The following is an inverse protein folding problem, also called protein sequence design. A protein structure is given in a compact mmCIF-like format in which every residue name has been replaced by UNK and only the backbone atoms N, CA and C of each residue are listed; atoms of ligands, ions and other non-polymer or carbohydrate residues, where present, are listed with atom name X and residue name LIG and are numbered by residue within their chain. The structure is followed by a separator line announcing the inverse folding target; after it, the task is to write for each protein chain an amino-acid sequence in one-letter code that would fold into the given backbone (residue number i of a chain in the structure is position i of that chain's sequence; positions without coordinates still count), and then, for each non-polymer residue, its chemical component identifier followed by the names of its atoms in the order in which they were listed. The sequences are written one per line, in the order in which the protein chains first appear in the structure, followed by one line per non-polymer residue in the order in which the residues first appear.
data_IF_387613481186
#
_entry.id   IF_387613481186
#
_cell.length_a   1.000
_cell.length_b   1.000
_cell.length_c   1.000
_cell.angle_alpha   90.00
_cell.angle_beta   90.00
_cell.angle_gamma   90.00
#
_symmetry.space_group_name_H-M   'P 1'
#
loop_
_entity.id
_entity.type
_entity.pdbx_description
1 polymer ?
#
# COMPACT_ATOMS: atom_id res chain seq x y z
N UNK A 1 -17.37 -6.04 -18.56
CA UNK A 1 -16.33 -5.53 -18.72
C UNK A 1 -16.20 -3.94 -18.27
N UNK A 2 -15.39 -4.12 -17.12
CA UNK A 2 -15.35 -2.61 -16.16
C UNK A 2 -13.68 -2.38 -16.40
N UNK A 3 -13.46 -0.75 -16.58
CA UNK A 3 -12.42 -0.22 -16.97
C UNK A 3 -11.90 0.26 -16.03
N UNK A 4 -10.94 0.47 -15.36
CA UNK A 4 -10.45 0.22 -13.69
C UNK A 4 -9.57 1.59 -13.87
N UNK A 5 -9.40 2.58 -13.33
CA UNK A 5 -8.16 3.37 -13.20
C UNK A 5 -7.73 3.38 -12.09
N UNK A 6 -6.02 3.10 -11.51
CA UNK A 6 -5.23 2.50 -10.62
C UNK A 6 -4.05 3.62 -10.28
N UNK A 7 -4.64 4.49 -9.63
CA UNK A 7 -3.57 5.75 -9.48
C UNK A 7 -2.97 5.30 -8.65
N UNK A 8 -1.48 5.66 -8.67
CA UNK A 8 -0.38 5.08 -7.87
C UNK A 8 -0.19 3.50 -8.13
N UNK A 9 -0.43 3.03 -9.70
CA UNK A 9 -0.08 1.98 -9.90
C UNK A 9 1.10 0.86 -10.26
N UNK A 10 2.33 2.05 -10.48
CA UNK A 10 3.29 1.48 -10.63
C UNK A 10 4.11 1.48 -9.18
N UNK A 11 3.14 1.70 -7.83
CA UNK A 11 4.08 1.32 -6.64
C UNK A 11 3.66 -0.24 -6.68
N UNK A 12 4.30 -0.49 -5.22
CA UNK A 12 4.12 -1.95 -4.44
C UNK A 12 2.80 -2.77 -4.26
N UNK A 13 1.49 -1.99 -3.75
CA UNK A 13 0.01 -2.38 -3.61
C UNK A 13 -0.05 -1.75 -5.25
N UNK A 14 0.08 -0.93 -5.90
CA UNK A 14 -0.85 -0.22 -6.91
C UNK A 14 -0.44 -1.63 -8.30
N UNK A 15 0.78 -1.75 -8.07
CA UNK A 15 1.01 -2.74 -9.15
C UNK A 15 0.61 -4.62 -9.29
N UNK A 16 0.12 -4.51 -7.48
CA UNK A 16 -0.47 -5.99 -7.70
C UNK A 16 -1.67 -5.90 -8.04
N UNK A 17 -2.63 -4.40 -7.53
CA UNK A 17 -3.94 -4.28 -7.79
C UNK A 17 -3.80 -4.78 -9.71
N UNK A 18 -3.18 -3.93 -10.18
CA UNK A 18 -2.99 -3.58 -11.89
C UNK A 18 -3.09 -5.29 -12.32
N UNK A 19 -1.89 -6.53 -11.05
CA UNK A 19 -1.46 -7.21 -12.29
C UNK A 19 -2.74 -8.25 -12.01
N UNK A 20 -3.27 -8.19 -10.62
CA UNK A 20 -4.66 -9.30 -11.01
C UNK A 20 -5.59 -8.65 -11.86
N UNK A 21 -5.95 -7.42 -11.93
CA UNK A 21 -6.68 -7.00 -12.60
C UNK A 21 -7.12 -7.59 -14.35
N UNK A 22 -5.44 -7.77 -14.40
CA UNK A 22 -5.78 -8.51 -16.04
C UNK A 22 -5.38 -9.94 -16.13
N UNK A 23 -4.71 -10.28 -14.97
CA UNK A 23 -4.53 -11.77 -15.17
C UNK A 23 -5.56 -12.74 -14.87
N UNK A 24 -7.09 -11.89 -13.83
CA UNK A 24 -7.57 -12.82 -13.09
C UNK A 24 -8.79 -12.57 -13.52
N UNK A 25 -9.05 -11.48 -13.89
CA UNK A 25 -10.49 -10.63 -14.62
C UNK A 25 -10.51 -10.53 -15.79
N UNK A 26 -11.56 -10.17 -16.34
CA UNK A 26 -11.32 -9.40 -17.64
C UNK A 26 -11.72 -8.19 -17.80
N UNK A 27 -11.04 -7.45 -16.58
CA UNK A 27 -11.20 -6.18 -16.70
C UNK A 27 -10.06 -5.38 -17.56
N UNK A 28 -10.36 -4.09 -17.93
CA UNK A 28 -8.88 -3.33 -18.64
C UNK A 28 -8.89 -2.51 -17.38
N UNK A 29 -7.54 -2.13 -17.51
CA UNK A 29 -6.40 -1.24 -16.26
C UNK A 29 -6.15 -0.34 -16.85
N UNK A 30 -6.46 1.08 -16.53
CA UNK A 30 -5.16 2.47 -16.92
C UNK A 30 -4.52 2.61 -15.91
N UNK A 31 -3.34 2.08 -15.62
CA UNK A 31 -2.26 2.75 -14.63
C UNK A 31 -1.82 4.42 -14.57
N UNK A 32 -2.16 5.65 -13.72
CA UNK A 32 -2.13 6.54 -13.36
C UNK A 32 -1.02 6.56 -12.55
N UNK A 33 0.58 6.81 -13.07
CA UNK A 33 1.32 7.27 -11.79
C UNK A 33 2.63 8.49 -11.97
N UNK A 34 2.85 9.33 -11.68
CA UNK A 34 3.62 10.18 -11.67
C UNK A 34 5.37 9.47 -11.67
N UNK A 35 5.40 8.50 -11.60
CA UNK A 35 6.79 7.87 -11.16
C UNK A 35 7.99 8.22 -10.77
N UNK A 36 7.61 8.48 -8.78
CA UNK A 36 8.64 8.88 -7.97
C UNK A 36 9.60 7.75 -7.47
N UNK A 37 10.05 8.09 -6.59
CA UNK A 37 11.58 7.41 -6.15
C UNK A 37 10.85 5.99 -6.09
N UNK A 38 10.06 5.43 -5.61
CA UNK A 38 9.71 4.90 -5.22
C UNK A 38 8.80 3.48 -6.23
N UNK A 39 8.55 4.04 -7.08
CA UNK A 39 7.94 3.66 -8.49
C UNK A 39 8.40 3.05 -9.78
N UNK A 40 8.61 1.83 -10.12
CA UNK A 40 8.83 1.20 -11.08
C UNK A 40 8.30 0.71 -12.25
N UNK A 41 8.07 0.82 -13.26
CA UNK A 41 7.86 0.44 -14.37
C UNK A 41 7.67 -1.08 -14.65
N UNK A 42 8.60 -1.81 -13.97
CA UNK A 42 9.38 -3.09 -14.22
C UNK A 42 8.43 -3.96 -13.31
N UNK A 43 7.65 -3.22 -12.24
CA UNK A 43 6.47 -3.80 -11.66
C UNK A 43 5.55 -3.77 -12.42
N UNK A 44 5.04 -3.59 -13.29
CA UNK A 44 4.05 -3.89 -14.41
C UNK A 44 4.27 -4.29 -15.75
N UNK A 45 5.68 -5.15 -15.89
CA UNK A 45 6.07 -5.48 -17.05
C UNK A 45 5.66 -7.26 -17.28
N UNK A 46 4.94 -7.73 -16.47
CA UNK A 46 4.54 -8.39 -16.63
C UNK A 46 3.07 -8.76 -16.91
N UNK A 47 2.28 -7.25 -17.62
CA UNK A 47 1.34 -7.01 -17.78
C UNK A 47 1.38 -6.20 -18.96
N UNK A 48 2.65 -5.14 -19.19
CA UNK A 48 2.62 -4.49 -20.18
C UNK A 48 2.52 -4.26 -21.56
N UNK A 49 2.13 -6.08 -22.09
CA UNK A 49 1.58 -6.77 -23.40
C UNK A 49 0.42 -6.75 -23.69
N UNK A 50 -0.55 -6.45 -22.32
CA UNK A 50 -2.09 -6.49 -22.37
C UNK A 50 -2.60 -5.46 -23.21
N UNK A 51 -3.06 -5.57 -24.06
CA UNK A 51 -4.40 -4.73 -24.67
C UNK A 51 -5.41 -4.35 -24.03
N UNK A 52 -5.72 -4.96 -22.66
CA UNK A 52 -6.14 -4.29 -21.67
C UNK A 52 -5.36 -3.61 -20.82
N UNK A 53 -4.30 -3.20 -20.89
CA UNK A 53 -3.25 -2.37 -20.05
C UNK A 53 -2.90 -1.25 -20.86
N UNK A 54 -3.31 0.29 -19.95
CA UNK A 54 -2.47 1.23 -20.26
C UNK A 54 -1.87 1.76 -19.33
N UNK A 55 -1.08 2.57 -19.73
CA UNK A 55 -0.21 3.39 -18.92
C UNK A 55 -0.07 4.86 -19.08
N UNK A 56 -0.19 5.56 -17.71
CA UNK A 56 -0.29 7.23 -18.13
C UNK A 56 0.75 7.85 -17.30
N UNK A 57 1.80 8.42 -17.65
CA UNK A 57 2.41 9.63 -16.60
C UNK A 57 1.92 10.44 -16.52
N UNK A 58 0.89 10.71 -15.70
CA UNK A 58 0.25 11.52 -14.96
C UNK A 58 0.67 11.60 -12.89
N UNK A 59 1.09 13.18 -12.78
CA UNK A 59 0.78 13.80 -11.28
C UNK A 59 -1.18 13.57 -11.08
N UNK A 60 -1.49 13.05 -10.34
CA UNK A 60 -2.93 13.52 -9.56
C UNK A 60 -2.89 14.80 -8.96
N UNK A 61 -2.12 15.63 -9.15
CA UNK A 61 -2.46 17.18 -8.98
C UNK A 61 -2.37 17.93 -10.30
N UNK A 62 -1.87 17.30 -11.03
CA UNK A 62 -2.46 17.95 -12.52
C UNK A 62 -3.73 17.65 -13.08
N UNK A 63 -4.95 18.68 -12.82
CA UNK A 63 -5.92 18.36 -13.23
C UNK A 63 -6.21 18.24 -14.64
N UNK A 64 -5.63 19.14 -15.38
CA UNK A 64 -5.79 18.83 -16.78
C UNK A 64 -5.76 17.53 -17.66
N UNK A 65 -4.71 17.21 -16.93
CA UNK A 65 -4.13 15.67 -17.42
C UNK A 65 -5.18 14.11 -16.81
N UNK A 66 -5.23 14.90 -15.59
CA UNK A 66 -6.40 14.04 -15.14
C UNK A 66 -7.91 14.12 -16.09
N UNK A 67 -8.73 15.22 -16.16
CA UNK A 67 -9.63 15.09 -16.98
C UNK A 67 -9.50 14.17 -18.21
N UNK A 68 -8.34 15.30 -19.13
CA UNK A 68 -7.88 14.23 -20.24
C UNK A 68 -8.32 12.43 -19.97
N UNK A 69 -7.38 12.06 -19.22
CA UNK A 69 -7.34 10.74 -19.06
C UNK A 69 -8.77 9.84 -18.45
N UNK A 70 -9.58 10.77 -17.89
CA UNK A 70 -11.17 10.35 -17.80
C UNK A 70 -11.88 10.32 -19.07
N UNK A 71 -11.74 11.62 -19.86
CA UNK A 71 -12.54 11.28 -21.20
C UNK A 71 -12.00 10.59 -21.98
N UNK A 72 -10.61 9.96 -21.93
CA UNK A 72 -10.30 9.17 -23.47
C UNK A 72 -10.54 7.52 -22.51
N UNK A 73 -10.29 7.20 -21.48
CA UNK A 73 -10.52 5.86 -20.67
C UNK A 73 -11.83 5.81 -20.66
N UNK A 74 -12.22 7.03 -20.06
CA UNK A 74 -14.16 6.52 -20.03
C UNK A 74 -14.13 5.00 -18.75
N UNK A 75 -13.83 5.63 -17.55
CA UNK A 75 -13.74 4.35 -16.44
C UNK A 75 -14.94 4.57 -15.78
N UNK A 76 -15.09 3.38 -15.60
CA UNK A 76 -16.24 2.47 -14.23
C UNK A 76 -15.83 2.83 -13.19
N UNK A 77 -14.09 2.30 -12.75
CA UNK A 77 -13.69 2.61 -10.98
C UNK A 77 -12.83 3.35 -11.40
N UNK A 78 -12.43 3.64 -10.11
CA UNK A 78 -11.35 4.43 -9.48
C UNK A 78 -10.71 3.96 -8.50
N UNK A 79 -9.27 3.34 -8.91
CA UNK A 79 -8.70 2.94 -7.13
C UNK A 79 -7.79 3.57 -7.24
N UNK A 80 -8.01 4.29 -6.02
CA UNK A 80 -6.77 5.63 -5.86
C UNK A 80 -5.83 5.10 -4.67
N UNK A 81 -4.96 4.58 -5.41
CA UNK A 81 -3.76 4.37 -4.40
C UNK A 81 -2.73 5.16 -4.44
N UNK A 82 -2.42 6.19 -5.08
CA UNK A 82 -1.04 7.32 -5.27
C UNK A 82 -1.35 8.30 -3.89
N UNK A 83 -0.41 7.83 -3.56
CA UNK A 83 0.15 8.61 -2.10
C UNK A 83 1.56 8.55 -1.88
N UNK A 84 2.23 9.62 -0.78
CA UNK A 84 3.20 9.58 -0.33
C UNK A 84 2.99 8.64 0.52
N UNK A 85 3.93 7.63 1.17
CA UNK A 85 3.70 6.42 2.17
C UNK A 85 4.99 6.20 3.04
N UNK A 86 6.26 6.67 3.61
CA UNK A 86 6.69 6.54 4.13
C UNK A 86 6.96 7.24 5.12
N UNK A 87 6.60 6.84 6.29
CA UNK A 87 6.43 7.90 7.73
C UNK A 87 7.65 8.39 8.12
N UNK A 88 8.89 7.78 7.99
CA UNK A 88 9.90 8.21 8.21
C UNK A 88 10.16 9.58 7.53
N UNK A 89 10.13 9.53 6.17
CA UNK A 89 10.45 10.83 4.75
C UNK A 89 9.24 11.30 5.37
N UNK A 90 8.08 11.27 5.82
CA UNK A 90 6.85 12.43 6.29
C UNK A 90 7.52 13.25 7.61
N UNK A 91 8.70 12.74 8.39
CA UNK A 91 9.08 13.87 9.50
C UNK A 91 10.15 14.51 9.23
N UNK A 92 10.68 14.02 8.28
CA UNK A 92 12.05 14.98 7.24
C UNK A 92 11.35 16.06 6.93
N UNK A 93 10.31 15.59 5.56
CA UNK A 93 9.41 16.19 4.83
C UNK A 93 7.91 16.57 4.51
N UNK A 94 7.45 16.98 5.62
CA UNK A 94 5.97 16.74 5.75
C UNK A 94 5.14 17.33 4.33
N UNK A 95 5.83 18.53 3.98
CA UNK A 95 5.09 19.58 2.93
C UNK A 95 4.74 18.26 1.35
N UNK A 96 5.47 17.95 1.09
CA UNK A 96 5.16 16.39 -0.25
C UNK A 96 4.01 15.82 0.30
N UNK A 97 3.57 15.43 1.84
CA UNK A 97 2.94 14.42 1.68
C UNK A 97 1.13 15.37 1.90
N UNK A 98 1.34 16.77 2.75
CA UNK A 98 -0.14 17.36 2.36
C UNK A 98 -0.16 17.49 1.04
N UNK A 99 1.19 17.33 0.01
CA UNK A 99 0.44 17.96 -1.43
C UNK A 99 0.51 17.17 -2.41
N UNK A 100 0.30 15.78 -2.19
CA UNK A 100 0.37 14.65 -2.67
C UNK A 100 -0.78 13.77 -1.80
N UNK A 101 -1.08 13.47 -0.85
CA UNK A 101 -2.02 12.89 -0.45
C UNK A 101 -3.00 13.59 -0.06
N UNK A 102 -3.24 15.17 0.42
CA UNK A 102 -4.62 16.43 0.48
C UNK A 102 -4.98 16.57 -0.31
N UNK A 103 -3.96 17.33 -1.44
CA UNK A 103 -4.33 18.37 -2.38
C UNK A 103 -4.39 17.47 -3.66
N UNK A 104 -3.34 16.55 -3.90
CA UNK A 104 -3.77 15.56 -5.00
C UNK A 104 -5.05 14.48 -5.14
N UNK A 105 -5.12 14.05 -3.80
CA UNK A 105 -7.14 13.63 -3.55
C UNK A 105 -7.84 14.71 -3.56
N UNK A 106 -7.99 15.60 -3.46
CA UNK A 106 -9.10 16.50 -4.03
C UNK A 106 -9.16 17.14 -5.40
N UNK A 107 -7.89 17.25 -6.22
CA UNK A 107 -7.50 17.53 -7.24
C UNK A 107 -7.98 15.92 -8.22
N UNK A 108 -8.17 14.57 -7.70
CA UNK A 108 -8.68 13.73 -8.27
C UNK A 108 -10.03 13.14 -7.76
N UNK A 109 -10.44 13.72 -7.00
CA UNK A 109 -12.12 13.56 -6.62
C UNK A 109 -12.93 14.77 -7.38
N UNK A 110 -12.21 16.10 -7.61
CA UNK A 110 -12.76 17.14 -8.97
C UNK A 110 -12.78 16.48 -10.44
N UNK A 111 -11.81 16.08 -10.70
CA UNK A 111 -11.69 15.39 -11.91
C UNK A 111 -12.78 14.33 -11.93
N UNK A 112 -13.04 12.85 -10.91
CA UNK A 112 -13.99 12.05 -10.66
C UNK A 112 -15.18 12.64 -10.79
N UNK A 113 -15.60 13.80 -9.91
CA UNK A 113 -16.85 14.30 -10.09
C UNK A 113 -17.39 14.80 -11.15
N UNK A 114 -16.42 16.33 -11.93
CA UNK A 114 -16.31 16.57 -13.32
C UNK A 114 -16.94 15.40 -13.90
N UNK A 115 -16.16 14.30 -14.43
CA UNK A 115 -16.39 12.91 -15.08
C UNK A 115 -17.87 12.77 -15.05
N UNK A 116 -18.41 12.02 -13.72
CA UNK A 116 -19.04 11.78 -13.17
C UNK A 116 -20.51 12.32 -13.39
N UNK A 117 -20.69 13.47 -14.15
CA UNK A 117 -21.60 14.44 -14.03
C UNK A 117 -21.77 14.03 -15.46
N UNK A 118 -21.13 14.07 -16.10
CA UNK A 118 -21.15 13.55 -18.17
C UNK A 118 -21.87 12.13 -18.20
N UNK A 119 -21.80 11.67 -17.28
CA UNK A 119 -22.66 10.31 -17.38
C UNK A 119 -23.87 9.76 -17.32
N UNK A 120 -24.42 9.53 -18.06
CA UNK A 120 -25.88 8.56 -18.00
C UNK A 120 -26.41 7.82 -16.94
N UNK A 121 -27.62 7.49 -16.68
CA UNK A 121 -28.03 6.82 -15.27
C UNK A 121 -27.48 5.55 -14.92
N UNK A 122 -27.35 4.91 -16.44
CA UNK A 122 -26.76 3.58 -16.24
C UNK A 122 -25.00 3.54 -16.27
N UNK A 123 -24.35 4.21 -16.62
CA UNK A 123 -23.16 4.25 -15.98
C UNK A 123 -22.79 5.31 -14.72
N UNK A 124 -23.68 5.94 -14.73
CA UNK A 124 -23.88 6.35 -12.73
C UNK A 124 -23.79 5.07 -11.78
N UNK A 125 -25.11 4.69 -12.10
CA UNK A 125 -25.09 3.03 -11.31
C UNK A 125 -24.11 2.52 -10.99
N UNK A 126 -22.87 2.34 -12.26
CA UNK A 126 -21.85 1.06 -12.01
C UNK A 126 -20.49 2.02 -11.22
N UNK A 127 -20.50 3.19 -11.71
CA UNK A 127 -19.32 3.99 -11.15
C UNK A 127 -19.08 4.01 -9.84
N UNK A 128 -17.96 4.00 -9.27
CA UNK A 128 -17.38 4.04 -8.19
C UNK A 128 -16.08 4.64 -7.92
N UNK A 129 -15.87 5.42 -6.70
CA UNK A 129 -14.46 5.78 -6.48
C UNK A 129 -14.07 5.08 -5.33
N UNK A 130 -13.09 4.23 -5.16
CA UNK A 130 -12.11 3.38 -4.00
C UNK A 130 -11.15 4.36 -3.79
N UNK A 131 -11.43 4.59 -2.32
CA UNK A 131 -10.25 5.08 -1.71
C UNK A 131 -9.17 4.29 -1.09
N UNK A 132 -7.82 3.83 -0.70
CA UNK A 132 -7.10 3.29 -0.41
C UNK A 132 -6.66 3.91 0.64
N UNK A 133 -6.54 3.50 1.92
CA UNK A 133 -6.26 3.91 2.87
C UNK A 133 -5.18 3.19 4.03
N UNK A 134 -4.73 3.51 5.29
CA UNK A 134 -4.31 2.73 5.90
C UNK A 134 -4.73 2.40 7.46
N UNK A 135 -4.63 1.65 8.39
CA UNK A 135 -4.62 1.24 9.76
C UNK A 135 -4.31 2.64 10.55
N UNK A 136 -3.08 3.25 10.16
CA UNK A 136 -2.63 3.97 10.86
C UNK A 136 -3.76 5.37 11.12
N UNK A 137 -4.32 5.62 10.31
CA UNK A 137 -5.00 6.70 10.50
C UNK A 137 -5.78 6.28 11.84
N UNK A 138 -6.08 5.06 12.78
CA UNK A 138 -6.75 4.95 14.03
C UNK A 138 -5.65 5.54 15.40
N UNK A 139 -4.69 5.83 15.01
CA UNK A 139 -3.59 5.91 16.13
C UNK A 139 -2.97 5.02 16.65
N UNK A 140 -2.73 4.55 17.62
CA UNK A 140 -2.40 3.40 18.67
C UNK A 140 -3.36 2.76 19.62
N UNK A 141 -3.42 1.30 19.54
CA UNK A 141 -4.01 0.61 20.45
C UNK A 141 -3.43 0.67 21.73
N UNK A 142 -4.57 0.99 22.81
CA UNK A 142 -3.99 0.70 24.37
C UNK A 142 -4.22 -0.33 24.97
N UNK A 143 -4.72 -1.50 24.51
CA UNK A 143 -4.61 -2.84 25.11
C UNK A 143 -4.24 -4.20 23.94
N UNK A 144 -4.13 -5.03 24.68
CA UNK A 144 -3.74 -6.36 23.90
C UNK A 144 -4.68 -6.70 23.30
N UNK A 145 -5.90 -6.91 23.60
CA UNK A 145 -7.36 -6.96 23.04
C UNK A 145 -7.83 -6.00 21.83
N UNK A 146 -7.45 -5.46 22.16
CA UNK A 146 -8.51 -4.18 21.12
C UNK A 146 -8.19 -4.38 20.03
N UNK A 147 -8.83 -4.11 18.95
CA UNK A 147 -9.00 -3.91 17.37
C UNK A 147 -9.38 -2.73 16.60
N UNK A 148 -8.97 -2.29 16.09
CA UNK A 148 -9.22 -0.84 15.31
C UNK A 148 -10.50 -1.56 14.19
N UNK A 149 -11.87 -0.53 14.48
CA UNK A 149 -12.73 -1.42 13.52
C UNK A 149 -13.39 -0.25 12.64
N UNK A 150 -14.20 -0.11 11.86
CA UNK A 150 -14.74 0.80 10.93
C UNK A 150 -14.99 2.02 11.55
N UNK A 151 -15.50 1.98 12.75
CA UNK A 151 -16.59 3.14 13.91
C UNK A 151 -15.40 3.54 14.68
N UNK A 152 -13.89 3.25 14.51
CA UNK A 152 -13.05 3.32 15.46
C UNK A 152 -12.69 5.14 15.04
N UNK A 153 -12.70 5.98 15.98
CA UNK A 153 -12.07 6.86 15.71
C UNK A 153 -11.02 7.07 15.18
N UNK A 154 -10.54 8.20 14.60
CA UNK A 154 -9.38 8.96 13.70
C UNK A 154 -7.84 9.35 15.36
N UNK A 155 -7.47 8.87 15.14
CA UNK A 155 -6.45 9.87 16.08
C UNK A 155 -4.96 9.64 15.70
N UNK A 156 -4.40 9.63 14.11
CA UNK A 156 -2.81 9.34 13.92
C UNK A 156 -2.00 10.44 14.27
N UNK A 157 -0.66 9.81 14.71
CA UNK A 157 0.57 10.08 15.03
C UNK A 157 1.27 10.81 14.60
N UNK A 158 1.67 10.38 13.10
CA UNK A 158 2.66 10.86 12.01
C UNK A 158 1.98 11.91 11.18
N UNK A 159 2.75 13.02 10.82
CA UNK A 159 2.14 13.45 9.13
C UNK A 159 1.54 12.47 8.08
N UNK A 160 2.53 11.93 8.21
CA UNK A 160 1.78 10.84 6.95
C UNK A 160 0.64 10.08 7.26
N UNK A 161 -0.02 9.70 8.44
CA UNK A 161 -0.82 8.82 8.98
C UNK A 161 -2.22 10.25 9.08
N UNK A 162 -1.53 11.61 9.37
CA UNK A 162 -2.85 12.89 9.57
C UNK A 162 -2.46 13.30 7.73
N UNK A 163 -2.02 13.12 7.13
CA UNK A 163 -2.42 13.39 5.77
C UNK A 163 -3.21 12.23 5.05
N UNK A 164 -2.92 11.14 5.09
CA UNK A 164 -4.46 9.86 4.95
C UNK A 164 -5.34 10.09 5.67
N UNK A 165 -5.48 10.55 6.91
CA UNK A 165 -7.02 11.12 7.40
C UNK A 165 -7.61 12.42 7.15
N UNK A 166 -7.14 12.78 6.53
CA UNK A 166 -7.46 14.05 5.98
C UNK A 166 -7.93 13.46 4.42
N UNK A 167 -7.28 13.19 4.20
CA UNK A 167 -7.95 12.53 2.44
C UNK A 167 -9.13 11.51 2.77
N UNK A 168 -9.21 10.34 4.01
CA UNK A 168 -9.96 9.87 3.75
C UNK A 168 -11.52 10.71 4.06
N UNK A 169 -11.42 11.85 5.06
CA UNK A 169 -12.27 12.93 5.53
C UNK A 169 -12.71 13.74 4.13
N UNK A 170 -12.13 13.52 3.04
CA UNK A 170 -12.28 14.22 1.76
C UNK A 170 -13.25 13.44 1.34
N UNK A 171 -12.54 12.38 0.83
CA UNK A 171 -13.83 11.11 0.00
C UNK A 171 -15.46 10.86 0.59
N UNK A 172 -15.17 10.97 1.97
CA UNK A 172 -16.28 10.95 2.88
C UNK A 172 -17.64 12.28 2.37
N UNK A 173 -16.54 13.18 2.35
CA UNK A 173 -17.26 14.51 2.35
C UNK A 173 -17.77 14.79 0.60
N UNK A 174 -16.98 14.44 -0.25
CA UNK A 174 -17.35 14.10 -1.57
C UNK A 174 -18.66 12.83 -1.77
N UNK A 175 -18.82 12.07 -1.30
CA UNK A 175 -20.12 11.09 -0.76
C UNK A 175 -20.65 11.73 -0.46
N UNK A 176 -21.41 12.71 0.53
CA UNK A 176 -21.99 13.11 1.73
C UNK A 176 -22.62 14.55 0.85
N UNK A 177 -21.69 15.15 0.46
CA UNK A 177 -22.32 16.59 -0.20
C UNK A 177 -22.32 16.73 -2.02
N UNK A 178 -21.56 16.09 -2.78
CA UNK A 178 -22.50 16.22 -3.75
C UNK A 178 -22.46 15.11 -4.32
N UNK A 179 -22.55 13.47 -3.87
CA UNK A 179 -23.35 12.08 -4.15
C UNK A 179 -22.56 11.25 -4.83
N UNK A 180 -21.08 12.04 -5.00
CA UNK A 180 -19.88 11.15 -5.75
C UNK A 180 -19.82 9.25 -4.82
N UNK A 181 -20.22 8.55 -6.07
CA UNK A 181 -20.22 6.90 -5.09
C UNK A 181 -18.46 6.58 -4.43
N UNK A 182 -18.14 6.81 -3.36
CA UNK A 182 -17.44 6.80 -3.15
C UNK A 182 -17.40 5.32 -1.92
N UNK A 183 -16.03 4.61 -1.62
CA UNK A 183 -16.24 3.76 -0.64
C UNK A 183 -14.30 3.86 -0.10
N UNK A 184 -14.44 4.15 1.16
CA UNK A 184 -13.03 3.64 1.46
C UNK A 184 -12.38 2.21 2.24
N UNK A 185 -11.10 2.30 1.78
CA UNK A 185 -10.63 0.65 2.47
C UNK A 185 -9.69 1.18 3.60
N UNK A 186 -9.52 0.90 4.94
CA UNK A 186 -7.73 0.95 6.04
C UNK A 186 -7.27 -0.53 5.59
N UNK A 187 -5.99 -0.41 5.96
CA UNK A 187 -4.96 -1.81 5.40
C UNK A 187 -4.34 -1.77 6.58
N UNK A 188 -4.29 -2.96 7.08
CA UNK A 188 -2.69 -3.15 7.68
C UNK A 188 -1.35 -3.31 6.66
N UNK A 189 -0.11 -3.23 7.30
CA UNK A 189 0.88 -3.45 6.87
C UNK A 189 0.87 -4.71 5.69
N UNK A 190 1.73 -4.19 4.56
CA UNK A 190 1.91 -5.66 3.36
C UNK A 190 3.13 -6.17 3.29
N UNK A 191 3.24 -7.49 3.09
CA UNK A 191 4.39 -8.25 2.62
C UNK A 191 4.00 -8.36 1.19
N UNK A 192 4.98 -8.65 0.62
CA UNK A 192 5.08 -9.25 -0.77
C UNK A 192 6.14 -9.34 -1.77
N UNK A 193 5.97 -9.66 -3.03
CA UNK A 193 6.88 -9.36 -4.43
C UNK A 193 6.57 -7.62 -3.99
N UNK A 194 7.67 -6.72 -5.26
CA UNK A 194 8.14 -5.20 -5.61
C UNK A 194 7.47 -4.72 -4.48
N UNK A 195 7.96 -5.04 -3.22
CA UNK A 195 8.02 -3.93 -2.46
C UNK A 195 9.33 -3.00 -2.32
N UNK A 196 9.03 -1.58 -1.84
CA UNK A 196 10.54 -0.95 -2.43
C UNK A 196 11.43 -1.21 -0.69
N UNK A 197 12.56 -1.53 -1.21
CA UNK A 197 13.36 -1.68 -0.12
C UNK A 197 13.53 -0.63 1.15
N UNK A 198 13.35 0.62 1.18
CA UNK A 198 12.80 1.16 1.83
C UNK A 198 12.08 0.92 3.31
N UNK A 199 11.50 -0.08 2.98
CA UNK A 199 10.20 -0.76 4.56
C UNK A 199 11.18 -1.76 5.12
N UNK A 200 10.69 -2.41 5.86
CA UNK A 200 11.21 -3.42 7.40
C UNK A 200 11.52 -4.23 6.22
N UNK A 201 10.73 -5.28 5.64
CA UNK A 201 10.73 -6.62 4.96
C UNK A 201 11.90 -6.54 3.98
N UNK A 202 11.73 -5.75 2.90
CA UNK A 202 12.70 -6.06 1.55
C UNK A 202 14.36 -5.15 2.46
N UNK A 203 14.20 -4.10 3.35
CA UNK A 203 15.78 -3.67 3.56
C UNK A 203 16.35 -4.63 4.43
N UNK A 204 15.58 -5.63 5.07
CA UNK A 204 16.30 -6.59 6.49
C UNK A 204 16.49 -7.77 5.36
N UNK A 205 15.86 -7.75 4.24
CA UNK A 205 16.17 -9.47 3.22
C UNK A 205 17.54 -8.57 2.08
N UNK A 206 17.78 -7.82 1.95
CA UNK A 206 18.85 -7.41 1.22
C UNK A 206 20.37 -6.77 1.77
N UNK A 207 19.82 -5.87 3.17
CA UNK A 207 20.63 -5.75 4.01
C UNK A 207 21.59 -7.12 4.90
N UNK A 208 20.55 -7.87 5.41
CA UNK A 208 21.62 -9.54 5.38
C UNK A 208 22.11 -10.11 4.30
N UNK A 209 21.51 -10.09 3.18
CA UNK A 209 22.20 -10.86 1.82
C UNK A 209 23.83 -9.93 1.59
N UNK A 210 23.63 -8.87 1.95
CA UNK A 210 24.79 -7.88 1.41
C UNK A 210 25.65 -7.96 2.87
N UNK A 211 25.30 -8.85 4.07
CA UNK A 211 26.54 -8.64 5.10
C UNK A 211 26.36 -7.39 5.77
N UNK A 212 25.11 -6.53 5.60
CA UNK A 212 24.78 -5.46 6.11
C UNK A 212 24.41 -5.59 7.98
N UNK A 213 24.22 -4.64 8.73
CA UNK A 213 23.70 -4.62 9.92
C UNK A 213 21.89 -4.52 9.81
N UNK A 214 21.02 -5.33 10.19
CA UNK A 214 19.89 -5.11 10.13
C UNK A 214 19.31 -4.22 11.60
N UNK A 215 19.10 -3.03 11.09
CA UNK A 215 18.36 -2.28 11.94
C UNK A 215 17.23 -2.63 12.46
N UNK A 216 17.08 -2.21 13.64
CA UNK A 216 15.42 -2.62 14.59
C UNK A 216 15.91 -1.49 15.54
N UNK A 217 14.11 -0.90 15.32
CA UNK A 217 13.93 0.60 16.29
C UNK A 217 13.71 0.05 18.31
N UNK A 218 14.15 0.95 18.44
CA UNK A 218 14.58 0.14 20.11
C UNK A 218 14.47 -1.22 20.64
N UNK A 219 13.63 -2.03 21.23
CA UNK A 219 13.53 -3.46 21.05
C UNK A 219 12.66 -4.28 20.08
N UNK A 220 12.13 -3.36 18.86
CA UNK A 220 11.76 -4.31 18.40
C UNK A 220 10.27 -4.57 18.45
N UNK A 221 9.73 -4.25 19.82
CA UNK A 221 8.25 -4.41 20.29
C UNK A 221 7.28 -4.25 19.75
N UNK A 222 7.29 -2.88 18.83
CA UNK A 222 6.21 -2.44 18.21
C UNK A 222 5.53 -3.93 17.07
N UNK A 223 4.17 -3.90 17.67
CA UNK A 223 2.99 -4.88 16.85
C UNK A 223 2.76 -4.09 15.37
N UNK A 224 2.50 -5.04 14.43
CA UNK A 224 1.65 -4.82 13.20
C UNK A 224 1.08 -6.14 12.73
N UNK A 225 -0.07 -5.65 12.37
CA UNK A 225 -0.48 -6.70 11.55
C UNK A 225 -0.15 -6.93 9.76
N UNK A 226 0.60 -8.27 9.85
CA UNK A 226 0.62 -8.72 8.57
C UNK A 226 -0.04 -9.24 7.07
N UNK A 227 -0.44 -8.54 6.55
CA UNK A 227 -1.17 -8.69 5.34
C UNK A 227 -0.08 -9.23 3.67
N UNK A 228 -0.21 -10.36 3.41
CA UNK A 228 -0.02 -10.66 1.84
C UNK A 228 -0.19 -9.74 1.02
N UNK A 229 0.43 -8.94 -0.05
CA UNK A 229 -0.30 -8.19 -1.28
C UNK A 229 -1.24 -8.57 -2.15
N UNK A 230 -0.84 -9.74 -2.52
CA UNK A 230 -1.74 -10.30 -3.60
C UNK A 230 -3.04 -10.55 -2.85
N UNK A 231 -3.33 -11.11 -1.43
CA UNK A 231 -4.64 -11.13 -0.47
C UNK A 231 -4.86 -9.65 -0.80
N UNK A 232 -4.18 -8.41 -0.71
CA UNK A 232 -4.82 -6.99 -0.34
C UNK A 232 -5.48 -6.81 -2.12
N UNK A 233 -5.02 -7.13 -3.05
CA UNK A 233 -5.31 -6.65 -4.39
C UNK A 233 -6.27 -7.52 -4.78
N UNK A 234 -7.04 -9.00 -4.37
CA UNK A 234 -7.82 -9.45 -4.55
C UNK A 234 -8.66 -8.44 -3.65
N UNK A 235 -8.76 -8.20 -2.60
CA UNK A 235 -9.78 -7.67 -1.64
C UNK A 235 -10.02 -6.26 -1.92
N UNK A 236 -8.94 -5.17 -2.54
CA UNK A 236 -9.25 -4.23 -3.07
C UNK A 236 -10.27 -4.29 -4.60
N UNK A 237 -9.70 -5.21 -5.26
CA UNK A 237 -10.53 -5.45 -6.39
C UNK A 237 -12.40 -6.25 -5.95
N UNK A 238 -12.06 -6.28 -4.87
CA UNK A 238 -13.97 -7.33 -4.58
C UNK A 238 -14.29 -5.86 -4.13
N UNK A 239 -13.77 -5.16 -3.19
CA UNK A 239 -14.70 -3.68 -2.66
C UNK A 239 -14.70 -2.75 -3.83
N UNK A 240 -13.69 -2.78 -4.71
CA UNK A 240 -13.90 -1.30 -5.81
C UNK A 240 -15.60 -1.82 -6.43
N UNK A 241 -15.47 -3.14 -6.77
CA UNK A 241 -16.93 -3.88 -7.84
C UNK A 241 -17.26 -3.77 -6.98
N UNK A 242 -18.11 -4.97 -5.52
CA UNK A 242 -18.86 -5.05 -4.90
C UNK A 242 -19.32 -4.28 -3.60
N UNK A 243 -18.29 -3.51 -3.50
CA UNK A 243 -18.23 -2.54 -2.16
C UNK A 243 -19.66 -1.80 -1.91
N UNK A 244 -20.09 -1.60 -0.96
CA UNK A 244 -21.42 -0.54 -1.10
C UNK A 244 -20.77 1.20 -0.82
N UNK A 245 -21.30 1.99 -1.47
CA UNK A 245 -20.89 3.14 -1.52
C UNK A 245 -21.17 3.92 -0.39
N UNK A 246 -20.37 4.45 0.10
CA UNK A 246 -20.77 5.40 1.56
C UNK A 246 -19.92 4.64 2.67
N UNK A 247 -19.05 3.10 2.62
CA UNK A 247 -18.79 2.10 3.80
C UNK A 247 -17.74 2.24 3.91
N UNK A 248 -17.01 2.45 5.13
CA UNK A 248 -15.43 1.52 5.05
C UNK A 248 -15.57 0.33 5.55
N UNK A 249 -14.53 -0.29 4.80
CA UNK A 249 -13.92 -2.01 4.88
C UNK A 249 -12.37 -1.54 5.31
N UNK A 250 -12.53 -1.99 6.46
CA UNK A 250 -10.83 -2.88 7.46
C UNK A 250 -10.84 -3.82 6.76
N UNK A 251 -8.97 -3.96 5.93
CA UNK A 251 -8.31 -5.55 5.47
C UNK A 251 -6.98 -5.68 6.72
N UNK A 252 -7.31 -6.93 6.83
CA UNK A 252 -5.99 -7.22 7.75
C UNK A 252 -6.08 -8.50 7.53
N UNK A 253 -5.05 -8.82 8.15
CA UNK A 253 -4.52 -10.20 7.68
C UNK A 253 -4.52 -11.15 9.02
N UNK A 254 -4.84 -10.85 10.26
CA UNK A 254 -4.92 -11.68 11.27
C UNK A 254 -3.43 -11.98 11.88
N UNK A 255 -2.33 -11.41 11.39
CA UNK A 255 -1.36 -12.14 11.73
C UNK A 255 -0.30 -11.10 12.58
N UNK A 256 -0.86 -10.46 13.70
CA UNK A 256 0.07 -9.76 14.69
C UNK A 256 1.27 -10.22 14.82
N UNK A 257 2.33 -9.67 14.56
CA UNK A 257 4.05 -10.02 15.21
C UNK A 257 4.09 -8.74 15.48
N UNK A 258 5.43 -8.95 16.53
CA UNK A 258 6.44 -7.95 17.01
C UNK A 258 7.35 -7.56 15.84
N UNK A 259 7.47 -6.44 15.60
CA UNK A 259 9.24 -6.43 14.30
C UNK A 259 10.20 -7.48 14.37
N UNK A 260 10.74 -7.25 15.91
CA UNK A 260 11.94 -8.24 16.35
C UNK A 260 11.35 -10.12 15.97
N UNK A 261 10.33 -9.98 15.81
CA UNK A 261 9.94 -11.46 15.46
C UNK A 261 10.11 -11.72 13.68
N UNK A 262 9.32 -11.08 13.12
CA UNK A 262 9.98 -10.48 11.62
C UNK A 262 11.04 -10.73 11.10
N UNK A 263 12.17 -10.06 11.51
CA UNK A 263 13.12 -9.74 11.54
C UNK A 263 13.81 -11.32 11.99
N UNK A 264 13.91 -11.57 12.88
CA UNK A 264 14.02 -12.76 13.30
C UNK A 264 14.02 -14.28 12.57
N UNK A 265 12.11 -13.98 11.69
CA UNK A 265 11.79 -14.86 11.07
C UNK A 265 12.51 -14.58 9.55
N UNK A 266 12.76 -13.88 9.06
CA UNK A 266 13.19 -13.39 8.07
C UNK A 266 15.19 -13.95 8.07
N UNK A 267 15.65 -13.84 9.28
CA UNK A 267 16.80 -14.31 9.21
C UNK A 267 17.17 -15.60 9.00
N UNK A 268 16.22 -16.90 9.75
CA UNK A 268 16.06 -18.20 9.79
C UNK A 268 15.42 -18.53 8.65
N UNK A 269 14.61 -17.91 7.78
CA UNK A 269 14.37 -18.43 6.16
C UNK A 269 15.64 -18.15 5.36
N UNK A 270 16.34 -16.49 5.19
CA UNK A 270 17.51 -16.89 4.81
C UNK A 270 18.82 -18.05 5.70
N UNK A 271 18.79 -18.40 6.37
CA UNK A 271 19.91 -18.97 7.25
C UNK A 271 19.40 -20.94 6.37
N UNK A 272 18.26 -20.84 5.90
CA UNK A 272 17.37 -22.02 5.66
C UNK A 272 17.90 -22.14 3.81
N UNK A 273 16.98 -21.08 3.23
CA UNK A 273 17.15 -21.14 1.82
C UNK A 273 18.28 -20.45 1.20
N UNK A 274 19.33 -19.26 1.88
CA UNK A 274 20.86 -19.15 1.58
C UNK A 274 21.88 -19.10 2.71
N UNK A 275 22.13 -20.07 3.13
CA UNK A 275 23.07 -20.09 4.22
C UNK A 275 24.28 -19.13 4.38
N UNK A 276 24.86 -18.60 4.97
CA UNK A 276 25.80 -17.71 4.72
C UNK A 276 27.47 -18.87 4.35
N UNK A 277 27.85 -18.24 3.74
CA UNK A 277 29.89 -19.25 3.66
C UNK A 277 30.22 -18.92 5.00
N UNK A 278 30.21 -18.10 5.80
CA UNK A 278 30.77 -18.85 7.66
C UNK A 278 30.46 -19.44 8.25
N UNK A 279 28.74 -20.33 7.84
CA UNK A 279 28.12 -20.38 8.54
C UNK A 279 27.38 -20.37 10.02
N UNK A 280 27.21 -18.62 9.90
CA UNK A 280 27.01 -17.94 11.08
C UNK A 280 25.72 -17.79 10.47
N UNK A 281 24.42 -17.43 11.79
CA UNK A 281 23.18 -17.22 11.66
C UNK A 281 23.14 -15.71 11.13
N UNK A 282 22.02 -14.93 9.84
CA UNK A 282 22.33 -14.08 9.95
C UNK A 282 21.51 -12.89 11.00
N UNK A 283 21.01 -13.79 11.89
CA UNK A 283 20.30 -13.23 13.54
C UNK A 283 21.43 -12.58 13.88
N UNK A 284 22.58 -12.67 13.55
CA UNK A 284 24.58 -11.91 14.48
C UNK A 284 24.40 -10.85 13.69
N UNK A 285 23.72 -10.02 12.66
CA UNK A 285 24.01 -8.96 12.21
C UNK A 285 22.79 -8.33 12.51
N UNK A 286 21.88 -8.53 13.40
CA UNK A 286 20.67 -7.60 14.32
C UNK A 286 21.53 -6.79 15.13
N UNK A 287 20.91 -5.34 15.31
CA UNK A 287 21.46 -4.30 15.74
C UNK A 287 20.35 -3.19 16.52
N UNK A 288 20.38 -2.44 17.54
CA UNK A 288 19.37 -2.37 18.17
C UNK A 288 19.44 -0.38 17.89
N UNK A 289 18.74 0.63 17.22
CA UNK A 289 19.10 1.38 17.08
C UNK A 289 17.97 2.40 17.69
N UNK A 290 18.47 3.92 18.20
CA UNK A 290 17.29 4.77 18.65
C UNK A 290 15.77 4.50 17.94
N UNK A 291 14.95 4.64 18.77
CA UNK A 291 13.54 4.47 17.71
C UNK A 291 13.23 6.01 17.24
N UNK A 292 11.95 5.92 16.68
CA UNK A 292 11.50 7.20 16.26
C UNK A 292 11.01 8.05 17.05
N UNK A 293 10.57 9.10 16.80
CA UNK A 293 9.53 9.78 17.14
C UNK A 293 8.49 9.72 16.79
N UNK A 294 6.92 9.62 17.56
CA UNK A 294 5.57 8.85 17.43
C UNK A 294 5.25 7.64 16.86
N UNK A 295 6.72 6.92 17.39
CA UNK A 295 6.27 5.52 16.86
C UNK A 295 4.95 4.44 17.62
N UNK A 296 3.88 4.92 17.12
CA UNK A 296 3.02 3.77 17.57
C UNK A 296 3.08 2.36 18.18
N UNK A 297 2.57 1.94 19.21
CA UNK A 297 3.12 1.11 19.71
C UNK A 297 2.52 -0.51 19.07
N UNK A 298 1.36 -0.48 18.63
CA UNK A 298 0.33 -1.43 18.24
C UNK A 298 -0.85 -1.56 17.11
N UNK A 299 -0.60 -1.53 15.95
CA UNK A 299 -1.34 -1.76 15.17
C UNK A 299 -2.22 -3.22 14.85
N UNK A 300 -3.60 -3.24 14.93
CA UNK A 300 -4.19 -4.83 14.83
C UNK A 300 -5.76 -4.27 14.31
N UNK A 301 -6.22 -4.77 12.95
CA UNK A 301 -7.37 -4.52 12.46
C UNK A 301 -8.56 -5.78 12.33
N UNK A 302 -9.94 -5.25 12.50
CA UNK A 302 -10.84 -6.14 12.54
C UNK A 302 -10.99 -6.40 10.73
N UNK A 303 -10.95 -7.11 10.43
CA UNK A 303 -11.74 -7.24 8.57
C UNK A 303 -12.81 -8.11 8.73
N UNK A 304 -13.60 -8.24 9.86
CA UNK A 304 -14.91 -9.25 9.91
C UNK A 304 -15.96 -8.44 9.36
N UNK A 305 -16.02 -7.66 9.29
CA UNK A 305 -17.06 -7.00 8.14
C UNK A 305 -16.94 -6.81 6.53
N UNK A 306 -15.74 -7.00 6.08
CA UNK A 306 -15.19 -7.06 4.82
C UNK A 306 -15.48 -8.83 4.72
N UNK A 307 -15.34 -9.92 5.44
CA UNK A 307 -15.75 -11.00 5.59
C UNK A 307 -17.22 -11.15 5.27
N UNK A 308 -18.13 -11.08 6.17
CA UNK A 308 -19.20 -11.10 5.71
C UNK A 308 -19.99 -10.34 5.09
N UNK A 309 -19.76 -9.42 4.95
CA UNK A 309 -20.52 -8.34 3.49
C UNK A 309 -19.85 -9.16 2.15
N UNK A 310 -18.87 -9.14 2.15
CA UNK A 310 -18.32 -9.72 0.21
C UNK A 310 -17.32 -11.25 0.79
N UNK A 311 -17.56 -11.58 1.96
CA UNK A 311 -17.05 -13.40 1.56
C UNK A 311 -15.52 -13.15 1.64
N UNK A 312 -14.78 -11.96 1.52
CA UNK A 312 -13.56 -12.00 1.39
C UNK A 312 -12.30 -12.55 2.88
N UNK A 313 -11.65 -13.30 2.37
CA UNK A 313 -10.94 -14.07 3.68
C UNK A 313 -9.33 -13.61 3.01
N UNK A 314 -7.99 -13.73 3.78
CA UNK A 314 -7.12 -13.66 3.43
C UNK A 314 -6.40 -15.37 3.34
N UNK A 315 -5.67 -15.51 1.83
CA UNK A 315 -5.23 -16.88 1.88
C UNK A 315 -3.68 -17.79 2.28
N UNK A 316 -3.02 -16.31 2.71
CA UNK A 316 -2.00 -16.62 3.22
C UNK A 316 -1.74 -16.29 4.44
N UNK A 317 -0.85 -17.19 5.64
CA UNK A 317 -0.95 -16.48 6.41
C UNK A 317 0.62 -16.06 6.87
N UNK A 318 0.86 -15.06 7.95
CA UNK A 318 2.59 -14.48 7.47
C UNK A 318 3.11 -15.77 7.41
N UNK A 319 3.62 -16.87 8.22
CA UNK A 319 4.36 -18.12 7.66
C UNK A 319 4.70 -18.30 6.13
N UNK A 320 3.52 -18.58 5.66
CA UNK A 320 3.36 -18.90 4.21
C UNK A 320 3.73 -17.29 3.55
N UNK A 321 3.27 -16.07 3.72
CA UNK A 321 3.31 -15.08 2.79
C UNK A 321 4.76 -14.48 2.89
N UNK A 322 5.22 -14.48 4.51
CA UNK A 322 6.87 -14.32 4.36
C UNK A 322 7.63 -15.20 4.32
N UNK A 323 7.44 -16.64 3.45
CA UNK A 323 8.57 -17.50 3.14
C UNK A 323 8.22 -16.63 1.49
N UNK A 324 7.14 -16.56 0.65
CA UNK A 324 6.90 -16.57 -0.99
C UNK A 324 7.83 -15.10 -0.98
N UNK A 325 7.50 -14.30 -0.18
CA UNK A 325 8.59 -12.66 0.23
C UNK A 325 10.02 -13.18 -0.06
N UNK A 326 10.74 -13.52 0.81
CA UNK A 326 11.83 -14.18 0.69
C UNK A 326 12.50 -14.86 -0.11
N UNK A 327 10.98 -16.06 -0.23
CA UNK A 327 12.02 -16.39 -1.66
C UNK A 327 12.11 -15.58 -3.13
N UNK A 328 10.73 -14.62 -3.32
CA UNK A 328 10.85 -13.66 -4.43
C UNK A 328 11.84 -12.70 -4.52
N UNK A 329 12.44 -12.08 -3.46
CA UNK A 329 13.21 -11.15 -3.26
C UNK A 329 14.89 -12.20 -3.39
N UNK A 330 15.12 -13.26 -2.76
CA UNK A 330 16.04 -13.78 -3.50
C UNK A 330 16.37 -14.47 -5.03
N UNK A 331 14.81 -14.51 -5.69
CA UNK A 331 14.91 -14.56 -7.14
C UNK A 331 15.44 -13.64 -7.65
N UNK A 332 15.01 -12.79 -7.55
CA UNK A 332 14.98 -11.28 -7.62
C UNK A 332 16.44 -10.28 -7.76
N UNK A 333 16.94 -10.77 -7.11
CA UNK A 333 18.22 -9.86 -6.54
C UNK A 333 19.06 -9.47 -7.46
N UNK A 334 19.39 -9.97 -8.20
CA UNK A 334 19.88 -9.18 -9.20
C UNK A 334 19.52 -9.10 -10.94
N UNK A 335 18.60 -8.93 -10.72
CA UNK A 335 17.33 -7.98 -11.44
C UNK A 335 17.02 -6.84 -10.67
N UNK A 336 15.28 -7.13 -11.04
CA UNK A 336 15.00 -6.09 -9.99
C UNK A 336 15.02 -5.01 -8.71
N UNK A 337 16.04 -6.00 -8.12
CA UNK A 337 16.48 -5.67 -6.67
C UNK A 337 18.09 -4.51 -7.20
N UNK A 338 18.42 -5.04 -8.15
CA UNK A 338 19.82 -4.46 -8.89
C UNK A 338 19.24 -3.03 -9.22
N UNK A 339 17.96 -3.20 -9.96
CA UNK A 339 17.97 -2.24 -10.73
C UNK A 339 17.51 -0.77 -9.71
N UNK A 340 16.81 -1.15 -8.93
CA UNK A 340 15.67 -0.86 -7.98
C UNK A 340 16.93 0.40 -7.11
N UNK A 341 18.00 -0.44 -6.68
CA UNK A 341 19.08 -0.21 -6.07
C UNK A 341 19.86 0.91 -6.90
N UNK A 342 20.38 0.80 -8.09
CA UNK A 342 20.76 1.59 -9.29
C UNK A 342 20.47 2.97 -9.13
N UNK A 343 19.43 3.37 -8.61
CA UNK A 343 18.48 4.84 -8.92
C UNK A 343 19.22 6.02 -7.64
N UNK A 344 18.95 6.84 -7.32
CA UNK A 344 19.46 7.52 -5.97
C UNK A 344 19.07 7.30 -4.72
N UNK A 345 18.27 6.07 -4.60
CA UNK A 345 18.09 5.28 -3.15
C UNK A 345 19.24 4.14 -2.42
N UNK A 346 19.94 4.75 -1.43
CA UNK A 346 20.94 4.42 -0.72
C UNK A 346 21.07 3.43 -0.03
N UNK A 347 19.54 3.05 0.50
CA UNK A 347 19.10 2.04 1.63
C UNK A 347 19.55 3.11 2.89
N UNK A 348 19.88 4.32 3.17
CA UNK A 348 20.08 5.20 4.25
C UNK A 348 18.70 5.16 5.14
N UNK A 349 19.09 5.35 6.60
CA UNK A 349 17.91 5.75 7.26
C UNK A 349 17.38 7.11 7.61
N UNK A 350 16.13 7.40 7.53
CA UNK A 350 15.26 8.46 7.33
C UNK A 350 14.40 8.58 8.72
N UNK A 351 14.03 9.98 9.23
CA UNK A 351 13.25 10.00 10.20
C UNK A 351 13.43 10.28 11.45
N UNK A 352 15.42 10.93 11.55
CA UNK A 352 16.22 10.82 12.93
C UNK A 352 15.20 12.14 13.58
N UNK A 353 14.66 13.25 12.93
CA UNK A 353 13.77 14.64 13.19
C UNK A 353 14.87 15.53 13.77
N UNK A 354 15.75 15.42 13.22
CA UNK A 354 17.10 16.40 13.70
C UNK A 354 16.96 17.66 12.45
#
# INVERSE_FOLDING_TARGET
MNRIIVTGGAGFIGSAVARHIINDTPDAVCVVDKLTYADNLENLAPIAKSDRFKFEKVDICDRDELDRVFAEFKPTHVMHLAAESHVDRSIDGPGEFIQTNIVGTYTLLEAARKYYHTLDDEAKAKFKFHHISTDEVYGDLNGPEDFFRETTPYAPSSPYSASKASSDHLVRAWKRTFGLPTVVTNCSNNSGPYHFPEKLIPLVILHALDGKELPVYGEGLQIRDWLYVEDHARALYLVATQGVPGETYNIGGHNEKKNIEVVKTICALLDELRPRPDGKSYAEQIVHVKDRPGHDLRYAIDPSKIARELGWKPLETFESGIRKTVLWYLEHKDDWCAHVLSGSYKMERLGTGD
#
